data_IF_015086844782
#
_entry.id   IF_015086844782
#
_cell.length_a   1.000
_cell.length_b   1.000
_cell.length_c   1.000
_cell.angle_alpha   90.00
_cell.angle_beta   90.00
_cell.angle_gamma   90.00
#
_symmetry.space_group_name_H-M   'P 1'
#
loop_
_entity.id
_entity.type
_entity.pdbx_description
1 polymer ?
#
# COMPACT_ATOMS: atom_id res chain seq x y z
N UNK A 1 -30.39 -8.22 10.03
CA UNK A 1 -29.17 -7.73 10.26
C UNK A 1 -28.35 -6.11 9.73
N UNK A 2 -28.75 -5.45 10.56
CA UNK A 2 -28.52 -3.58 9.74
C UNK A 2 -27.38 -3.25 9.86
N UNK A 3 -27.42 -2.99 8.43
CA UNK A 3 -26.47 -1.74 7.68
C UNK A 3 -25.76 -0.82 9.07
N UNK A 4 -26.50 -0.73 9.42
CA UNK A 4 -26.47 0.46 10.71
C UNK A 4 -25.12 -0.17 12.01
N UNK A 5 -25.56 -1.42 12.56
CA UNK A 5 -24.92 -2.06 13.36
C UNK A 5 -23.49 -2.51 12.44
N UNK A 6 -23.36 -3.23 11.22
CA UNK A 6 -22.36 -2.78 10.75
C UNK A 6 -20.92 -2.22 10.47
N UNK A 7 -21.82 -0.85 10.49
CA UNK A 7 -21.04 0.35 10.49
C UNK A 7 -20.58 0.62 11.67
N UNK A 8 -21.42 0.65 13.07
CA UNK A 8 -20.84 0.83 14.43
C UNK A 8 -19.82 -0.38 14.77
N UNK A 9 -20.16 -1.53 14.21
CA UNK A 9 -18.64 -2.45 14.63
C UNK A 9 -17.41 -2.07 13.68
N UNK A 10 -17.65 -2.02 12.39
CA UNK A 10 -16.40 -1.15 11.78
C UNK A 10 -15.83 -0.15 12.52
N UNK A 11 -15.89 0.94 12.76
CA UNK A 11 -16.12 2.01 13.20
C UNK A 11 -15.23 1.84 14.82
N UNK A 12 -15.80 0.63 15.73
CA UNK A 12 -15.20 0.48 16.30
C UNK A 12 -13.69 -0.27 16.34
N UNK A 13 -14.26 -0.83 15.44
CA UNK A 13 -12.74 -1.64 15.21
C UNK A 13 -11.31 -0.54 14.63
N UNK A 14 -11.61 0.23 13.39
CA UNK A 14 -10.55 0.91 13.32
C UNK A 14 -10.06 1.87 14.55
N UNK A 15 -11.10 2.19 15.32
CA UNK A 15 -10.52 2.95 16.50
C UNK A 15 -9.71 2.24 17.66
N UNK A 16 -9.79 0.53 17.70
CA UNK A 16 -9.07 -0.28 18.39
C UNK A 16 -7.52 -0.17 17.82
N UNK A 17 -7.35 -0.68 16.58
CA UNK A 17 -6.10 -0.54 15.79
C UNK A 17 -5.43 0.50 16.21
N UNK A 18 -4.35 -0.06 16.36
CA UNK A 18 -2.90 0.53 16.50
C UNK A 18 -2.56 1.58 15.37
N UNK A 19 -2.66 3.24 15.37
CA UNK A 19 -2.35 4.08 14.08
C UNK A 19 -0.50 3.46 14.49
N UNK A 20 0.24 3.74 13.19
CA UNK A 20 1.63 3.67 13.08
C UNK A 20 1.82 4.67 13.38
N UNK A 21 3.06 4.84 14.43
CA UNK A 21 3.95 6.27 14.67
C UNK A 21 4.66 6.48 12.92
N UNK A 22 5.27 7.86 13.10
CA UNK A 22 6.15 8.33 12.05
C UNK A 22 7.21 7.16 11.13
N UNK A 23 7.84 7.36 12.32
CA UNK A 23 9.11 6.17 11.99
C UNK A 23 8.86 4.84 11.72
N UNK A 24 7.36 4.28 11.92
CA UNK A 24 7.40 2.86 11.28
C UNK A 24 6.90 3.11 10.14
N UNK A 25 6.12 4.05 9.78
CA UNK A 25 5.33 4.47 8.59
C UNK A 25 6.38 4.96 7.43
N UNK A 26 7.60 5.53 7.82
CA UNK A 26 9.01 6.04 6.82
C UNK A 26 9.57 4.94 6.78
N UNK A 27 9.97 3.94 7.55
CA UNK A 27 10.50 2.64 7.08
C UNK A 27 9.80 2.01 5.64
N UNK A 28 8.96 1.36 6.15
CA UNK A 28 7.55 0.69 5.56
C UNK A 28 7.59 1.22 3.96
N UNK A 29 7.64 2.48 3.91
CA UNK A 29 7.12 3.76 2.97
C UNK A 29 8.66 3.35 2.17
N UNK A 30 9.85 3.71 2.74
CA UNK A 30 11.19 3.84 2.13
C UNK A 30 11.21 2.16 1.41
N UNK A 31 10.95 1.19 1.78
CA UNK A 31 10.97 0.05 1.57
C UNK A 31 10.38 -0.39 0.18
N UNK A 32 9.25 0.20 0.50
CA UNK A 32 8.04 -0.17 -0.15
C UNK A 32 8.07 0.31 -1.53
N UNK A 33 8.54 2.08 -1.59
CA UNK A 33 9.31 2.79 -2.94
C UNK A 33 10.42 2.29 -3.50
N UNK A 34 11.17 1.79 -2.86
CA UNK A 34 12.38 1.41 -3.33
C UNK A 34 11.70 -0.24 -4.12
N UNK A 35 10.75 -0.77 -3.38
CA UNK A 35 9.87 -1.92 -4.43
C UNK A 35 9.49 -1.42 -5.66
N UNK A 36 8.98 -0.14 -5.50
CA UNK A 36 7.75 -0.04 -7.05
C UNK A 36 9.02 0.59 -7.96
N UNK A 37 9.94 1.30 -7.47
CA UNK A 37 10.92 2.07 -8.44
C UNK A 37 11.01 0.73 -9.15
N UNK A 38 12.15 -0.35 -8.38
CA UNK A 38 12.78 -2.11 -8.89
C UNK A 38 12.19 -2.41 -10.05
N UNK A 39 10.56 -2.84 -9.58
CA UNK A 39 9.75 -3.13 -10.73
C UNK A 39 9.08 -2.70 -12.06
N UNK A 40 9.25 -1.25 -11.52
CA UNK A 40 8.43 -0.10 -12.62
C UNK A 40 9.75 0.07 -13.54
N UNK A 41 11.15 0.10 -13.07
CA UNK A 41 12.08 -0.14 -14.23
C UNK A 41 12.18 -1.17 -15.00
N UNK A 42 11.92 -2.49 -14.22
CA UNK A 42 12.02 -3.75 -14.68
C UNK A 42 10.66 -3.56 -16.09
N UNK A 43 9.72 -3.69 -15.38
CA UNK A 43 8.67 -3.60 -16.78
C UNK A 43 9.01 -2.56 -17.77
N UNK A 44 9.43 -0.98 -17.71
CA UNK A 44 9.82 -0.05 -18.12
C UNK A 44 10.74 -0.54 -19.60
N UNK A 45 12.01 -1.74 -18.81
CA UNK A 45 12.76 -2.23 -19.88
C UNK A 45 12.11 -3.42 -20.96
N UNK A 46 11.61 -4.26 -20.20
CA UNK A 46 10.90 -5.07 -20.79
C UNK A 46 10.12 -4.07 -22.17
N UNK A 47 9.00 -3.38 -21.92
CA UNK A 47 8.31 -2.49 -22.47
C UNK A 47 9.52 -2.20 -23.66
N UNK A 48 10.29 -1.39 -23.75
CA UNK A 48 11.09 -1.01 -24.44
C UNK A 48 11.74 -2.09 -25.36
N UNK A 49 12.23 -2.80 -24.56
CA UNK A 49 12.74 -3.93 -25.32
C UNK A 49 11.86 -4.51 -26.36
N UNK A 50 10.50 -4.83 -26.36
CA UNK A 50 9.96 -5.82 -26.83
C UNK A 50 9.02 -4.87 -27.77
N UNK A 51 8.83 -3.19 -28.15
CA UNK A 51 7.35 -2.53 -28.25
C UNK A 51 8.55 -1.68 -29.19
N UNK A 52 9.42 -1.07 -28.43
CA UNK A 52 10.43 -0.16 -29.12
C UNK A 52 11.83 -1.09 -30.15
N UNK A 53 11.94 -2.08 -29.97
CA UNK A 53 12.97 -2.92 -30.73
C UNK A 53 12.19 -4.04 -31.88
#
# INVERSE_FOLDING_TARGET
MELKELLKRIYRILFIARKPTNDEFMEVAKITGFGIILFGIVGLIIYVIFNLF
#
